data_IF_529053693509
#
_entry.id   IF_529053693509
#
_cell.length_a   1.000
_cell.length_b   1.000
_cell.length_c   1.000
_cell.angle_alpha   90.00
_cell.angle_beta   90.00
_cell.angle_gamma   90.00
#
_symmetry.space_group_name_H-M   'P 1'
#
loop_
_entity.id
_entity.type
_entity.pdbx_description
1 polymer ?
#
# COMPACT_ATOMS: atom_id res chain seq x y z
N UNK A 1 -19.10 -22.58 9.63
CA UNK A 1 -20.64 -22.86 10.24
C UNK A 1 -20.35 -21.84 11.48
N UNK A 2 -21.72 -20.83 11.37
CA UNK A 2 -21.91 -19.76 12.59
C UNK A 2 -22.84 -20.56 13.28
N UNK A 3 -22.77 -20.30 14.84
CA UNK A 3 -23.24 -20.88 16.20
C UNK A 3 -24.36 -19.74 16.34
N UNK A 4 -25.66 -20.26 16.02
CA UNK A 4 -26.91 -19.10 15.74
C UNK A 4 -27.00 -19.18 14.46
N UNK A 5 -28.46 -19.44 13.83
CA UNK A 5 -28.48 -18.99 11.96
C UNK A 5 -28.76 -17.44 11.68
N UNK A 6 -27.76 -16.45 11.95
CA UNK A 6 -28.02 -15.26 11.59
C UNK A 6 -27.44 -15.20 10.03
N UNK A 7 -27.80 -14.85 8.88
CA UNK A 7 -27.18 -14.57 7.78
C UNK A 7 -26.82 -13.39 7.15
N UNK A 8 -25.34 -13.12 7.22
CA UNK A 8 -25.38 -11.85 6.70
C UNK A 8 -24.86 -11.74 5.23
N UNK A 9 -25.09 -10.85 4.77
CA UNK A 9 -25.41 -10.80 3.16
C UNK A 9 -24.67 -9.83 2.67
N UNK A 10 -22.91 -9.95 1.80
CA UNK A 10 -22.36 -8.56 1.20
C UNK A 10 -22.78 -8.87 -0.49
N UNK A 11 -22.27 -7.44 -1.27
CA UNK A 11 -22.53 -7.27 -2.03
C UNK A 11 -20.82 -6.57 -2.19
N UNK A 12 -20.81 -6.62 -4.23
CA UNK A 12 -19.98 -6.05 -4.43
C UNK A 12 -19.64 -5.69 -5.46
N UNK A 13 -18.94 -4.42 -6.12
CA UNK A 13 -19.11 -4.31 -7.48
C UNK A 13 -18.11 -5.06 -8.19
N UNK A 14 -17.67 -4.67 -10.06
CA UNK A 14 -16.89 -5.36 -10.60
C UNK A 14 -15.71 -5.27 -10.29
N UNK A 15 -15.28 -4.55 -9.54
CA UNK A 15 -13.53 -4.36 -9.09
C UNK A 15 -13.47 -5.46 -7.75
N UNK A 16 -14.60 -6.09 -7.07
CA UNK A 16 -14.61 -7.11 -6.03
C UNK A 16 -14.18 -6.10 -4.69
N UNK A 17 -14.37 -4.60 -4.38
CA UNK A 17 -15.15 -4.01 -3.88
C UNK A 17 -15.78 -4.23 -2.83
N UNK A 18 -16.03 -4.10 -1.71
CA UNK A 18 -17.64 -4.53 -0.96
C UNK A 18 -18.22 -3.12 -0.97
N UNK A 19 -19.34 -2.83 -1.58
CA UNK A 19 -20.26 -2.12 -1.44
C UNK A 19 -20.99 -2.08 -0.32
N UNK A 20 -21.94 -3.04 0.08
CA UNK A 20 -22.67 -3.08 1.14
C UNK A 20 -22.62 -4.23 2.13
N UNK A 21 -22.79 -4.09 3.22
CA UNK A 21 -23.08 -5.64 4.38
C UNK A 21 -24.62 -5.23 4.84
N UNK A 22 -25.69 -6.71 4.86
CA UNK A 22 -26.58 -6.35 5.14
C UNK A 22 -26.58 -7.71 6.69
N UNK A 23 -26.82 -6.85 7.74
CA UNK A 23 -26.84 -7.88 9.34
C UNK A 23 -28.47 -7.58 9.65
N UNK A 24 -28.59 -8.70 10.44
CA UNK A 24 -29.97 -8.28 11.43
C UNK A 24 -29.92 -7.03 12.26
N UNK A 25 -29.07 -6.27 12.41
CA UNK A 25 -28.93 -4.72 12.96
C UNK A 25 -29.37 -4.12 11.69
N UNK A 26 -28.76 -4.30 10.54
CA UNK A 26 -29.26 -3.19 9.66
C UNK A 26 -28.18 -3.24 8.51
N UNK A 27 -28.44 -2.31 7.35
CA UNK A 27 -27.18 -2.38 6.30
C UNK A 27 -26.14 -1.27 6.47
N UNK A 28 -24.88 -1.98 5.84
CA UNK A 28 -23.86 -0.68 6.09
C UNK A 28 -23.46 -0.73 4.57
N UNK A 29 -24.10 0.75 4.23
CA UNK A 29 -22.90 0.88 2.25
C UNK A 29 -21.37 1.61 2.48
N UNK A 30 -20.68 1.04 1.74
CA UNK A 30 -18.98 1.42 1.76
C UNK A 30 -19.20 2.37 0.18
N UNK A 31 -18.25 3.14 0.42
CA UNK A 31 -17.72 4.40 -0.36
C UNK A 31 -16.14 4.28 -0.41
N UNK A 32 -15.61 4.21 -1.95
CA UNK A 32 -14.10 3.93 -2.15
C UNK A 32 -13.67 4.40 -2.99
N UNK A 33 -12.50 5.46 -2.47
CA UNK A 33 -11.57 6.25 -3.53
C UNK A 33 -10.08 5.51 -4.00
N UNK A 34 -10.60 4.65 -5.00
CA UNK A 34 -9.77 3.94 -5.65
C UNK A 34 -9.88 2.79 -5.16
N UNK A 35 -8.68 2.06 -4.87
CA UNK A 35 -8.87 0.95 -3.30
C UNK A 35 -8.77 0.88 -2.44
N UNK A 36 -9.13 2.53 -1.67
CA UNK A 36 -9.16 2.76 -0.17
C UNK A 36 -10.32 3.06 0.38
N UNK A 37 -10.86 2.61 1.52
CA UNK A 37 -11.96 2.95 2.18
C UNK A 37 -12.26 4.38 2.40
N UNK A 38 -13.14 5.00 1.70
CA UNK A 38 -13.23 6.10 1.93
C UNK A 38 -14.50 6.78 3.17
N UNK A 39 -16.02 5.67 3.22
CA UNK A 39 -16.63 5.84 4.53
C UNK A 39 -17.25 5.14 4.36
N UNK A 40 -18.48 5.15 5.38
CA UNK A 40 -20.00 4.45 5.68
C UNK A 40 -21.13 4.89 5.81
N UNK A 41 -22.01 4.78 5.14
CA UNK A 41 -23.47 4.81 6.00
C UNK A 41 -24.23 3.76 6.32
N UNK A 42 -24.81 3.80 7.26
CA UNK A 42 -25.40 3.23 8.48
C UNK A 42 -27.07 3.18 8.23
N UNK A 43 -26.96 2.53 7.37
CA UNK A 43 -29.09 2.47 7.08
C UNK A 43 -29.65 2.15 8.52
N UNK A 44 -29.90 3.37 8.98
CA UNK A 44 -30.91 3.63 9.93
C UNK A 44 -30.36 4.57 11.18
N UNK A 45 -29.42 5.03 10.94
CA UNK A 45 -28.79 6.39 11.35
C UNK A 45 -29.22 7.41 10.48
N UNK A 46 -29.88 8.44 10.98
CA UNK A 46 -30.52 9.96 10.30
C UNK A 46 -29.05 10.53 10.19
N UNK A 47 -28.34 9.91 8.83
CA UNK A 47 -27.24 10.54 8.55
C UNK A 47 -27.63 12.32 7.26
N UNK A 48 -28.98 12.97 7.72
CA UNK A 48 -29.65 13.89 6.62
C UNK A 48 -29.08 15.10 7.21
N UNK A 49 -28.19 15.77 6.66
CA UNK A 49 -27.68 16.83 7.08
C UNK A 49 -28.76 18.03 6.57
N UNK A 50 -28.82 19.30 7.17
CA UNK A 50 -29.95 20.21 6.80
C UNK A 50 -29.43 20.71 5.78
N UNK A 51 -28.91 20.38 4.82
CA UNK A 51 -29.33 20.71 3.37
C UNK A 51 -29.80 19.65 2.91
N UNK A 52 -30.42 18.55 3.46
CA UNK A 52 -31.46 17.32 2.56
C UNK A 52 -30.24 16.27 2.17
N UNK A 53 -29.03 16.24 2.14
CA UNK A 53 -27.98 15.50 1.88
C UNK A 53 -27.13 14.44 2.84
N UNK A 54 -27.96 13.19 2.56
CA UNK A 54 -27.15 12.17 3.73
C UNK A 54 -25.79 11.83 3.50
N UNK A 55 -25.10 12.08 4.37
CA UNK A 55 -23.73 12.53 4.82
C UNK A 55 -23.34 10.82 5.17
N UNK A 56 -22.25 10.28 5.42
CA UNK A 56 -21.34 9.15 5.72
C UNK A 56 -21.40 9.69 7.10
N UNK A 57 -22.07 8.41 7.79
CA UNK A 57 -22.28 8.31 9.51
C UNK A 57 -20.81 7.97 9.77
N UNK A 58 -19.35 7.65 9.03
CA UNK A 58 -18.19 7.54 9.04
C UNK A 58 -16.86 8.02 7.99
N UNK A 59 -16.49 8.88 7.78
CA UNK A 59 -15.10 9.31 6.86
C UNK A 59 -14.04 8.91 6.93
N UNK A 60 -13.24 8.43 6.59
CA UNK A 60 -11.91 7.53 6.62
C UNK A 60 -11.18 8.22 6.08
N UNK A 61 -9.72 9.11 6.43
CA UNK A 61 -8.93 10.02 5.92
C UNK A 61 -7.52 9.30 6.08
N UNK A 62 -6.52 8.93 4.79
CA UNK A 62 -5.39 8.14 5.03
C UNK A 62 -3.97 8.85 4.34
N UNK A 63 -3.16 8.38 4.59
CA UNK A 63 -1.86 9.40 4.18
C UNK A 63 -1.85 8.72 2.80
N UNK A 64 -0.99 10.06 1.71
CA UNK A 64 -1.80 10.08 0.47
C UNK A 64 -0.88 8.91 0.09
N UNK A 65 -1.70 7.93 -1.26
CA UNK A 65 -0.77 6.78 -2.04
C UNK A 65 -0.17 5.58 -0.80
N UNK A 66 -1.18 5.58 0.53
CA UNK A 66 -0.88 4.47 1.22
C UNK A 66 -2.15 4.17 2.33
N UNK A 67 -2.53 2.86 2.53
CA UNK A 67 -3.60 2.34 3.17
C UNK A 67 -3.23 2.84 4.83
N UNK A 68 -2.71 3.43 5.35
CA UNK A 68 -1.93 4.17 7.11
C UNK A 68 -3.47 5.00 6.92
N UNK A 69 -4.00 4.64 8.28
CA UNK A 69 -5.26 5.89 8.70
C UNK A 69 -4.80 6.75 9.46
N UNK A 70 -5.00 8.08 8.89
CA UNK A 70 -5.04 9.65 9.63
C UNK A 70 -5.63 9.81 10.38
N UNK A 71 -6.86 10.14 9.57
CA UNK A 71 -8.49 10.38 10.50
C UNK A 71 -9.74 9.74 10.26
N UNK A 72 -10.63 9.71 11.25
CA UNK A 72 -11.76 9.65 11.16
C UNK A 72 -12.53 11.09 11.37
N UNK A 73 -13.42 10.90 10.59
CA UNK A 73 -14.65 11.87 10.73
C UNK A 73 -16.31 11.71 10.90
N UNK A 74 -16.93 11.32 12.04
CA UNK A 74 -17.73 10.51 12.57
C UNK A 74 -18.35 11.62 12.96
N UNK A 75 -20.05 11.84 12.92
CA UNK A 75 -20.98 12.96 13.65
C UNK A 75 -20.39 14.52 13.59
N UNK A 76 -19.30 15.02 12.30
CA UNK A 76 -18.93 16.46 12.25
C UNK A 76 -17.85 16.45 13.38
N UNK A 77 -17.40 15.09 14.02
CA UNK A 77 -16.32 15.24 14.93
C UNK A 77 -14.92 14.56 14.36
N UNK A 78 -13.89 15.24 14.67
CA UNK A 78 -12.87 14.80 14.16
C UNK A 78 -11.66 14.00 14.98
N UNK A 79 -11.42 12.94 14.91
CA UNK A 79 -10.64 11.96 15.86
C UNK A 79 -9.15 11.56 14.63
N UNK A 80 -8.02 11.48 15.28
CA UNK A 80 -6.71 11.40 14.73
C UNK A 80 -6.21 9.64 15.28
N UNK A 81 -5.84 9.30 14.61
CA UNK A 81 -5.12 7.45 14.32
C UNK A 81 -4.13 7.97 14.84
N UNK A 82 -3.64 7.55 15.59
CA UNK A 82 -2.25 6.59 15.63
C UNK A 82 -1.56 5.46 15.66
N UNK A 83 -0.81 5.12 14.87
CA UNK A 83 -0.45 3.83 14.61
C UNK A 83 1.03 3.66 14.68
N UNK A 84 1.38 1.84 14.93
CA UNK A 84 2.39 1.38 15.09
C UNK A 84 3.40 1.61 13.52
N UNK A 85 4.68 1.19 13.36
CA UNK A 85 5.40 1.05 12.75
C UNK A 85 5.08 0.64 11.31
N UNK A 86 3.84 -0.72 10.97
CA UNK A 86 3.38 -1.27 9.86
C UNK A 86 1.79 -0.50 9.57
N UNK A 87 1.67 0.38 10.38
CA UNK A 87 0.29 1.07 9.75
C UNK A 87 -1.06 0.60 10.50
N UNK A 88 -0.77 -0.01 11.81
CA UNK A 88 -1.73 -0.88 12.90
C UNK A 88 -2.46 0.46 13.28
N UNK A 89 -3.88 0.71 13.78
CA UNK A 89 -4.30 1.65 14.29
C UNK A 89 -4.00 0.37 15.74
N UNK A 90 -3.44 1.95 16.54
CA UNK A 90 -3.43 1.38 18.25
C UNK A 90 -4.08 2.10 18.48
N UNK A 91 -3.85 3.94 18.86
CA UNK A 91 -5.09 4.69 19.67
C UNK A 91 -5.58 5.33 18.60
N UNK A 92 -6.84 6.01 19.15
CA UNK A 92 -7.63 7.42 18.90
C UNK A 92 -7.69 7.91 19.15
N UNK A 93 -7.29 9.76 19.39
CA UNK A 93 -7.35 10.29 19.83
C UNK A 93 -8.38 11.83 19.70
N UNK A 94 -9.07 12.80 20.75
CA UNK A 94 -10.47 13.48 19.69
C UNK A 94 -9.57 15.03 19.98
N UNK A 95 -10.66 16.03 19.44
CA UNK A 95 -9.87 17.16 19.53
C UNK A 95 -8.47 17.41 20.60
N UNK A 96 -9.52 17.17 21.95
CA UNK A 96 -8.52 17.55 22.90
C UNK A 96 -7.54 16.57 23.54
N UNK A 97 -7.26 15.56 22.28
CA UNK A 97 -6.05 14.56 22.45
C UNK A 97 -6.43 13.72 23.64
N UNK A 98 -7.83 13.67 23.71
CA UNK A 98 -8.16 12.69 24.80
C UNK A 98 -8.23 11.43 24.21
N UNK A 99 -7.74 10.05 24.79
CA UNK A 99 -7.97 8.68 24.26
C UNK A 99 -9.39 8.46 24.12
N UNK A 100 -9.95 8.07 22.95
CA UNK A 100 -11.27 7.67 22.82
C UNK A 100 -11.20 5.93 22.21
N UNK A 101 -10.21 5.60 21.92
CA UNK A 101 -9.88 4.40 21.16
C UNK A 101 -8.68 3.61 21.87
N UNK A 102 -8.46 2.62 22.15
CA UNK A 102 -7.58 2.02 22.36
C UNK A 102 -6.92 0.61 22.22
N UNK A 103 -6.31 -0.55 21.71
CA UNK A 103 -6.11 -1.71 21.80
C UNK A 103 -4.79 -2.31 21.60
N UNK A 104 -4.59 -3.19 22.18
CA UNK A 104 -3.62 -4.07 22.23
C UNK A 104 -4.26 -5.74 21.33
N UNK A 105 -3.10 -5.91 19.95
CA UNK A 105 -3.52 -7.01 19.40
C UNK A 105 -2.18 -8.20 19.26
N UNK A 106 -2.58 -8.82 19.24
CA UNK A 106 -1.69 -10.51 19.17
C UNK A 106 -0.71 -10.27 17.95
N UNK A 107 -0.08 -11.02 17.77
CA UNK A 107 1.25 -10.93 16.49
C UNK A 107 0.45 -10.57 14.81
N UNK A 108 -1.07 -12.15 14.83
CA UNK A 108 -1.87 -11.90 13.63
C UNK A 108 -2.96 -11.30 13.63
N UNK A 109 -2.81 -10.05 14.57
CA UNK A 109 -4.28 -8.78 14.13
C UNK A 109 -5.32 -8.90 15.18
N UNK A 110 -5.29 -10.46 15.49
CA UNK A 110 -6.07 -10.89 16.80
C UNK A 110 -6.42 -9.66 17.87
N UNK A 111 -7.51 -9.52 18.26
CA UNK A 111 -7.79 -8.12 19.52
C UNK A 111 -6.92 -9.06 20.53
N UNK A 112 -6.24 -8.50 21.60
CA UNK A 112 -5.86 -9.13 22.65
C UNK A 112 -6.79 -8.58 24.05
N UNK A 113 -6.86 -7.14 23.52
CA UNK A 113 -7.51 -6.30 24.86
C UNK A 113 -7.47 -5.04 24.21
N UNK A 114 -8.83 -4.81 24.60
CA UNK A 114 -9.21 -3.36 24.16
C UNK A 114 -9.52 -2.57 25.48
N UNK A 115 -8.57 -1.51 25.63
CA UNK A 115 -8.38 -0.58 26.83
C UNK A 115 -9.54 0.44 26.83
N UNK A 116 -9.98 1.34 25.51
CA UNK A 116 -10.65 2.14 25.60
C UNK A 116 -11.84 2.40 24.20
N UNK A 117 -12.46 2.16 24.38
CA UNK A 117 -13.59 1.66 23.34
C UNK A 117 -14.99 3.16 23.10
N UNK A 118 -14.72 4.39 23.31
CA UNK A 118 -15.92 4.95 23.50
C UNK A 118 -16.17 5.55 21.86
N UNK A 119 -15.24 5.14 20.66
CA UNK A 119 -15.58 5.25 19.32
C UNK A 119 -15.17 4.04 18.98
N UNK A 120 -16.08 3.73 18.20
CA UNK A 120 -15.71 2.27 17.47
C UNK A 120 -15.29 2.38 16.30
N UNK A 121 -14.05 1.07 16.26
CA UNK A 121 -12.73 1.44 15.00
C UNK A 121 -12.87 0.12 14.78
N UNK A 122 -13.36 0.13 13.22
CA UNK A 122 -13.05 -1.63 12.58
C UNK A 122 -12.16 -1.97 12.03
N UNK A 123 -11.30 -0.30 11.51
CA UNK A 123 -10.34 -0.66 10.61
C UNK A 123 -9.05 -1.36 11.76
N UNK A 124 -8.15 -2.59 10.89
CA UNK A 124 -7.04 -3.23 11.30
C UNK A 124 -5.99 -3.28 10.67
N UNK A 125 -5.23 -4.26 10.70
CA UNK A 125 -3.90 -4.37 9.53
C UNK A 125 -4.55 -3.17 8.18
N UNK A 126 -3.36 -2.50 7.42
CA UNK A 126 -3.82 -1.77 6.10
C UNK A 126 -4.24 -2.90 5.45
N UNK A 127 -5.12 -1.57 4.92
CA UNK A 127 -6.41 -2.66 4.05
C UNK A 127 -7.72 -3.40 4.71
N UNK A 128 -7.77 -3.64 5.76
CA UNK A 128 -7.85 -4.57 6.45
C UNK A 128 -9.17 -4.00 7.23
N UNK A 129 -10.95 -4.31 6.95
CA UNK A 129 -11.79 -4.06 8.13
C UNK A 129 -12.66 -5.12 9.05
N UNK A 130 -12.71 -4.90 10.22
CA UNK A 130 -13.08 -5.86 11.33
C UNK A 130 -14.46 -6.08 10.56
N UNK A 131 -14.98 -7.31 10.38
CA UNK A 131 -16.68 -7.44 10.57
C UNK A 131 -17.36 -8.60 12.19
N UNK A 132 -17.41 -7.51 12.85
CA UNK A 132 -17.71 -8.02 14.20
C UNK A 132 -18.41 -9.72 14.07
N UNK A 133 -19.87 -9.67 13.21
CA UNK A 133 -20.93 -10.74 12.63
C UNK A 133 -20.00 -11.82 12.81
N UNK A 134 -18.74 -11.77 12.07
CA UNK A 134 -18.09 -13.04 11.34
C UNK A 134 -17.16 -12.67 12.81
N UNK A 135 -16.01 -12.40 13.17
CA UNK A 135 -15.23 -12.21 13.57
C UNK A 135 -13.71 -11.64 12.61
N UNK A 136 -14.14 -12.11 11.48
CA UNK A 136 -13.31 -11.85 10.18
C UNK A 136 -13.08 -10.48 9.87
N UNK A 137 -11.79 -10.35 9.09
CA UNK A 137 -11.21 -9.12 8.22
C UNK A 137 -11.75 -9.11 7.09
N UNK A 138 -12.24 -8.40 7.03
CA UNK A 138 -12.19 -8.10 4.79
C UNK A 138 -11.17 -7.51 4.72
N UNK A 139 -10.47 -8.13 4.09
CA UNK A 139 -9.36 -8.09 3.09
C UNK A 139 -9.75 -7.57 1.37
N UNK A 140 -10.35 -6.55 0.95
CA UNK A 140 -10.74 -6.90 -0.47
C UNK A 140 -11.01 -7.88 -0.97
N UNK A 141 -10.25 -8.93 -1.50
CA UNK A 141 -10.24 -10.05 -2.28
C UNK A 141 -10.49 -11.09 -1.48
N UNK A 142 -10.03 -10.85 -0.59
CA UNK A 142 -10.05 -12.13 0.50
C UNK A 142 -10.83 -12.11 2.19
N UNK A 143 -10.86 -13.09 2.83
CA UNK A 143 -11.56 -12.96 4.11
C UNK A 143 -10.21 -13.42 5.11
N UNK A 144 -9.67 -12.71 5.64
CA UNK A 144 -8.45 -12.86 7.03
C UNK A 144 -8.84 -13.15 8.00
N UNK A 145 -8.83 -14.59 8.92
CA UNK A 145 -9.10 -15.00 9.94
C UNK A 145 -7.86 -14.64 11.24
N UNK A 146 -7.87 -13.96 11.92
CA UNK A 146 -6.74 -13.51 12.89
C UNK A 146 -6.15 -14.08 13.97
N UNK A 147 -7.56 -15.11 14.26
CA UNK A 147 -7.17 -16.15 15.57
C UNK A 147 -6.36 -17.32 14.83
N UNK A 148 -6.44 -17.51 13.38
CA UNK A 148 -5.92 -18.44 12.68
C UNK A 148 -4.62 -18.58 12.49
N UNK A 149 -4.35 -16.98 11.96
CA UNK A 149 -3.12 -15.92 10.90
C UNK A 149 -3.40 -16.45 9.91
N UNK A 150 -4.43 -16.88 9.29
CA UNK A 150 -4.45 -17.13 7.62
C UNK A 150 -5.75 -16.56 7.09
N UNK A 151 -5.78 -16.87 5.65
CA UNK A 151 -7.17 -16.49 4.70
C UNK A 151 -7.48 -17.55 4.92
N UNK A 152 -9.21 -16.98 4.59
CA UNK A 152 -10.33 -18.00 4.98
C UNK A 152 -10.62 -19.12 3.14
N UNK A 153 -10.12 -18.66 2.28
CA UNK A 153 -10.26 -18.68 1.04
C UNK A 153 -8.57 -18.65 0.90
N UNK A 154 -8.44 -19.84 -0.49
CA UNK A 154 -7.11 -19.69 -1.69
C UNK A 154 -7.15 -18.21 -2.30
N UNK A 155 -5.92 -17.94 -2.43
CA UNK A 155 -5.80 -16.94 -3.40
C UNK A 155 -5.94 -17.30 -4.76
N UNK A 156 -7.06 -16.01 -5.09
CA UNK A 156 -7.38 -16.06 -6.59
C UNK A 156 -6.53 -15.97 -7.48
N UNK A 157 -5.11 -15.68 -7.47
CA UNK A 157 -3.90 -15.96 -8.29
C UNK A 157 -3.16 -16.99 -7.96
N UNK A 158 -3.88 -18.23 -7.35
CA UNK A 158 -3.33 -19.53 -7.08
C UNK A 158 -2.00 -19.59 -6.53
N UNK A 159 -0.97 -20.36 -7.13
CA UNK A 159 0.62 -20.61 -7.03
C UNK A 159 1.05 -18.92 -7.14
N UNK A 160 0.56 -17.87 -7.79
CA UNK A 160 1.38 -16.84 -7.59
C UNK A 160 1.24 -16.00 -6.92
N UNK A 161 0.48 -16.18 -5.69
CA UNK A 161 0.61 -15.46 -4.53
C UNK A 161 1.18 -16.43 -2.99
N UNK A 162 2.53 -16.96 -3.48
CA UNK A 162 2.88 -18.34 -3.28
C UNK A 162 2.51 -19.49 -2.86
N UNK A 163 3.38 -20.12 -2.25
CA UNK A 163 3.62 -21.82 -1.95
C UNK A 163 2.11 -22.37 -1.14
N UNK A 164 2.22 -21.18 -0.36
CA UNK A 164 0.51 -21.33 1.16
C UNK A 164 -0.41 -20.30 0.74
N UNK A 165 -1.37 -20.71 0.09
CA UNK A 165 -2.56 -20.10 -0.98
C UNK A 165 -3.21 -19.40 0.27
N UNK A 166 -3.24 -19.89 1.25
CA UNK A 166 -3.43 -19.33 2.46
C UNK A 166 -3.17 -18.31 2.88
N UNK A 167 -2.30 -17.71 2.73
CA UNK A 167 -0.91 -17.02 3.74
C UNK A 167 -1.26 -15.57 4.04
N UNK A 168 -1.24 -14.86 5.22
CA UNK A 168 -1.17 -13.80 5.08
C UNK A 168 -0.24 -12.79 4.73
N UNK A 169 0.93 -13.01 5.35
CA UNK A 169 2.44 -12.51 4.99
C UNK A 169 3.51 -13.09 5.77
N UNK A 170 4.75 -13.27 4.59
CA UNK A 170 5.96 -14.16 5.47
C UNK A 170 6.35 -13.90 6.91
N UNK A 171 6.24 -12.53 7.20
CA UNK A 171 6.36 -12.04 8.84
C UNK A 171 4.91 -10.68 8.59
N UNK A 172 4.18 -11.03 9.54
CA UNK A 172 2.70 -10.28 9.80
C UNK A 172 3.27 -8.70 10.91
N UNK A 173 4.48 -8.59 11.35
CA UNK A 173 5.56 -7.72 11.99
C UNK A 173 6.30 -6.83 11.45
N UNK A 174 6.11 -7.27 10.07
CA UNK A 174 6.90 -6.44 9.18
C UNK A 174 6.25 -6.56 7.45
N UNK A 175 5.20 -7.12 7.86
CA UNK A 175 4.98 -7.39 6.01
C UNK A 175 3.12 -7.00 6.26
N UNK A 176 2.66 -6.33 5.43
CA UNK A 176 1.32 -6.16 5.01
C UNK A 176 0.77 -6.72 4.41
N UNK A 177 -0.10 -7.01 3.61
CA UNK A 177 -0.83 -7.55 2.59
C UNK A 177 -2.80 -6.73 2.53
N UNK A 178 -1.87 -5.68 2.06
CA UNK A 178 -2.96 -4.67 1.82
C UNK A 178 -4.39 -5.21 1.14
N UNK A 179 -4.16 -5.79 -0.12
CA UNK A 179 -4.62 -6.24 -1.08
C UNK A 179 -5.85 -7.62 -0.69
N UNK A 180 -5.08 -8.41 -0.24
CA UNK A 180 -5.79 -9.40 -0.50
C UNK A 180 -5.04 -10.79 -1.32
N UNK A 181 -4.20 -10.07 -2.41
CA UNK A 181 -4.03 -10.90 -3.41
C UNK A 181 -2.40 -11.84 -3.35
N UNK A 182 -1.86 -10.84 -2.79
CA UNK A 182 -0.43 -11.37 -2.42
C UNK A 182 0.41 -10.52 -1.49
N UNK A 183 0.85 -11.35 -0.62
CA UNK A 183 2.52 -10.50 -0.25
C UNK A 183 3.05 -10.52 -1.71
N UNK A 184 3.51 -9.46 -2.57
CA UNK A 184 4.23 -9.74 -3.53
C UNK A 184 5.44 -10.69 -3.23
N UNK A 185 5.72 -11.57 -3.57
CA UNK A 185 6.72 -12.15 -4.01
C UNK A 185 7.34 -11.43 -5.52
N UNK A 186 8.01 -10.32 -4.83
CA UNK A 186 9.12 -9.70 -5.59
C UNK A 186 10.19 -10.59 -5.17
N UNK A 187 10.17 -11.34 -6.27
CA UNK A 187 11.50 -12.42 -6.59
C UNK A 187 12.54 -12.67 -5.92
N UNK A 188 12.47 -13.85 -5.07
CA UNK A 188 13.25 -14.27 -4.15
C UNK A 188 13.90 -13.21 -3.54
N UNK A 189 13.81 -12.47 -2.59
CA UNK A 189 14.82 -11.33 -2.06
C UNK A 189 15.99 -11.94 -1.24
N UNK A 190 17.06 -12.10 -1.67
CA UNK A 190 18.23 -12.00 -0.81
C UNK A 190 18.87 -11.30 0.15
N UNK A 191 18.42 -10.09 0.08
CA UNK A 191 19.04 -9.18 0.96
C UNK A 191 18.22 -7.93 0.94
N UNK A 192 18.03 -7.34 2.44
CA UNK A 192 17.79 -5.95 2.71
C UNK A 192 18.49 -5.09 3.27
N UNK A 193 18.59 -4.32 2.54
CA UNK A 193 19.61 -3.04 2.82
C UNK A 193 19.17 -1.65 3.38
N UNK A 194 20.07 -1.13 4.15
CA UNK A 194 19.69 0.52 4.89
C UNK A 194 20.92 1.14 5.22
N UNK A 195 20.29 2.18 6.06
CA UNK A 195 21.23 3.09 7.12
C UNK A 195 22.59 2.42 7.42
N UNK A 196 21.48 1.06 8.43
CA UNK A 196 22.46 0.35 9.36
C UNK A 196 23.34 -0.75 8.90
N UNK A 197 23.30 -0.93 7.89
CA UNK A 197 23.17 -2.06 6.67
C UNK A 197 24.12 -1.98 5.42
N UNK A 198 24.84 -2.34 5.40
CA UNK A 198 25.50 -1.67 4.04
C UNK A 198 25.70 -2.88 2.88
N UNK A 199 24.84 -2.45 2.13
CA UNK A 199 24.55 -3.33 1.16
C UNK A 199 25.47 -3.17 -0.57
N UNK A 200 25.34 -4.04 -1.12
CA UNK A 200 26.52 -4.16 -2.69
C UNK A 200 26.12 -3.04 -3.69
N UNK A 201 25.24 -2.03 -3.11
CA UNK A 201 25.00 -0.51 -3.92
C UNK A 201 25.98 0.24 -3.37
N UNK A 202 27.01 0.28 -2.46
CA UNK A 202 27.90 1.38 -1.63
C UNK A 202 27.02 1.98 -0.26
N UNK A 203 28.16 2.87 0.31
CA UNK A 203 27.37 3.61 1.49
C UNK A 203 26.67 4.70 1.19
N UNK A 204 25.29 4.20 1.86
CA UNK A 204 24.59 5.26 0.97
C UNK A 204 24.42 6.62 1.70
N UNK A 205 25.58 7.28 2.46
CA UNK A 205 26.17 8.71 2.82
C UNK A 205 26.67 9.49 1.62
N UNK A 206 27.94 8.81 0.72
CA UNK A 206 28.03 8.46 -0.36
C UNK A 206 27.15 9.34 -1.58
N UNK A 207 27.35 10.90 -2.23
CA UNK A 207 26.55 11.27 -3.14
C UNK A 207 27.27 10.18 -4.36
N UNK A 208 28.02 9.37 -4.52
CA UNK A 208 28.25 8.58 -5.65
C UNK A 208 28.22 7.08 -5.90
N UNK A 209 27.69 6.95 -4.47
CA UNK A 209 26.60 5.25 -4.52
C UNK A 209 25.64 5.17 -4.92
N UNK A 210 25.41 3.94 -5.31
CA UNK A 210 24.06 3.63 -5.64
C UNK A 210 22.71 3.35 -4.93
N UNK A 211 23.42 3.39 -3.54
CA UNK A 211 22.19 3.15 -2.54
C UNK A 211 21.98 4.60 -2.09
N UNK A 212 22.47 5.41 -2.43
CA UNK A 212 22.22 7.48 -2.19
C UNK A 212 20.87 7.52 -2.83
N UNK A 213 20.63 6.94 -4.08
CA UNK A 213 19.48 7.18 -4.93
C UNK A 213 18.23 6.68 -4.18
N UNK A 214 18.20 5.70 -3.64
CA UNK A 214 17.17 4.64 -2.42
C UNK A 214 17.16 6.26 -1.57
N UNK A 215 15.93 6.32 -0.88
CA UNK A 215 15.54 6.61 0.25
C UNK A 215 15.88 6.74 1.41
N UNK A 216 17.09 7.33 2.19
CA UNK A 216 17.58 7.33 3.38
C UNK A 216 18.76 5.37 3.22
N UNK A 217 18.82 5.57 1.85
CA UNK A 217 19.75 3.98 1.50
C UNK A 217 19.23 2.89 1.12
N UNK A 218 17.61 2.86 1.52
CA UNK A 218 16.70 1.64 2.36
C UNK A 218 16.43 1.19 1.11
N UNK A 219 16.75 -0.48 0.57
CA UNK A 219 16.69 -0.73 -1.00
C UNK A 219 16.79 -2.45 -0.58
N UNK A 220 15.80 -3.33 -1.11
CA UNK A 220 15.77 -4.97 -0.83
C UNK A 220 16.21 -5.50 -2.89
N UNK A 221 17.47 -6.65 -2.36
CA UNK A 221 17.89 -6.90 -3.11
C UNK A 221 17.07 -8.34 -3.61
N UNK A 222 16.71 -8.43 -4.74
CA UNK A 222 15.94 -9.62 -5.85
C UNK A 222 16.38 -10.20 -6.64
N UNK A 223 16.18 -11.54 -6.80
CA UNK A 223 16.63 -12.43 -7.52
C UNK A 223 14.71 -12.86 -8.50
N UNK A 224 14.20 -12.19 -9.49
CA UNK A 224 13.56 -12.57 -10.63
C UNK A 224 13.46 -14.09 -10.42
N UNK A 225 12.13 -14.29 -9.80
CA UNK A 225 11.57 -15.80 -10.17
C UNK A 225 10.52 -16.46 -11.09
N UNK A 226 10.59 -15.39 -12.33
CA UNK A 226 9.83 -15.59 -13.18
C UNK A 226 10.28 -14.32 -13.74
N UNK A 227 9.57 -14.49 -15.36
CA UNK A 227 9.99 -12.78 -16.44
C UNK A 227 9.70 -11.45 -15.65
N UNK A 228 10.07 -11.02 -15.17
CA UNK A 228 9.25 -9.33 -14.74
C UNK A 228 9.75 -8.21 -15.79
N UNK A 229 8.47 -7.68 -15.89
CA UNK A 229 8.35 -6.38 -17.03
C UNK A 229 9.09 -5.20 -16.10
N UNK A 230 9.73 -4.17 -16.12
CA UNK A 230 10.10 -3.19 -15.36
C UNK A 230 9.70 -1.99 -16.77
N UNK A 231 9.77 -0.60 -16.35
CA UNK A 231 9.36 0.68 -17.39
C UNK A 231 10.14 1.41 -17.19
N UNK A 232 10.44 2.34 -18.16
CA UNK A 232 11.70 3.28 -18.06
C UNK A 232 11.41 4.74 -18.76
N UNK A 233 11.13 5.81 -18.29
CA UNK A 233 10.81 7.39 -19.28
C UNK A 233 12.13 7.66 -19.50
N UNK A 234 11.93 8.23 -20.63
CA UNK A 234 13.14 9.09 -21.19
C UNK A 234 13.46 9.83 -22.26
N UNK A 235 14.28 10.77 -22.54
CA UNK A 235 13.98 12.14 -23.23
C UNK A 235 15.12 12.89 -23.01
N UNK A 236 15.82 14.09 -24.04
CA UNK A 236 16.56 14.44 -23.57
C UNK A 236 17.95 14.38 -23.47
N UNK A 237 18.71 14.15 -22.12
CA UNK A 237 19.82 13.79 -21.83
C UNK A 237 19.73 12.18 -21.71
N UNK A 238 18.52 11.99 -21.63
CA UNK A 238 18.22 10.29 -20.46
C UNK A 238 17.97 9.27 -21.91
N UNK A 239 18.81 8.20 -21.86
CA UNK A 239 18.71 7.08 -23.04
C UNK A 239 17.83 5.96 -22.61
N UNK A 240 17.59 4.77 -23.45
CA UNK A 240 16.79 3.83 -23.01
C UNK A 240 17.37 2.56 -22.14
N UNK A 241 18.41 2.62 -22.45
CA UNK A 241 19.40 1.92 -21.60
C UNK A 241 20.15 2.12 -20.09
N UNK A 242 19.46 3.05 -19.72
CA UNK A 242 19.86 3.58 -18.67
C UNK A 242 19.52 2.47 -17.63
N UNK A 243 19.92 2.53 -16.38
CA UNK A 243 19.82 1.34 -15.35
C UNK A 243 18.38 1.31 -14.32
N UNK A 244 17.75 2.76 -14.11
CA UNK A 244 16.89 2.55 -13.56
C UNK A 244 15.90 2.71 -14.19
N UNK A 245 14.86 1.98 -13.76
CA UNK A 245 13.38 1.56 -14.17
C UNK A 245 12.28 1.72 -12.84
N UNK A 246 11.18 1.69 -13.41
CA UNK A 246 9.81 1.41 -12.45
C UNK A 246 9.00 0.26 -12.62
N UNK A 247 8.56 0.00 -11.50
CA UNK A 247 7.82 -1.16 -11.99
C UNK A 247 6.06 -1.34 -12.45
N UNK A 248 6.04 -0.12 -12.64
CA UNK A 248 4.54 0.65 -13.30
C UNK A 248 4.73 1.50 -14.46
N UNK A 249 3.97 1.42 -15.56
CA UNK A 249 4.26 2.66 -16.60
C UNK A 249 3.81 4.24 -16.07
N UNK A 250 4.62 5.14 -15.98
CA UNK A 250 3.43 6.16 -15.69
C UNK A 250 2.78 7.04 -16.91
N UNK A 251 1.78 7.13 -16.26
CA UNK A 251 0.73 7.89 -16.95
C UNK A 251 1.16 9.47 -17.74
N UNK A 252 2.49 9.56 -17.50
CA UNK A 252 2.30 10.99 -18.14
C UNK A 252 3.74 11.84 -17.58
N UNK A 253 4.06 12.80 -17.66
CA UNK A 253 4.92 13.10 -17.70
C UNK A 253 5.51 13.66 -16.23
N UNK A 254 4.02 14.27 -15.71
CA UNK A 254 4.10 14.58 -14.30
C UNK A 254 4.21 13.87 -13.57
N UNK A 255 3.43 12.45 -13.25
CA UNK A 255 3.80 11.29 -12.95
C UNK A 255 5.13 10.68 -12.60
N UNK A 256 5.80 10.42 -13.94
CA UNK A 256 6.86 10.22 -13.90
C UNK A 256 7.94 10.89 -13.08
N UNK A 257 7.31 12.61 -13.31
CA UNK A 257 9.27 13.71 -12.55
C UNK A 257 8.63 13.27 -10.85
N UNK A 258 7.58 12.98 -10.57
CA UNK A 258 6.94 12.29 -9.25
C UNK A 258 7.90 11.35 -8.72
N UNK A 259 7.62 10.15 -9.45
CA UNK A 259 7.78 8.84 -9.08
C UNK A 259 9.27 8.53 -9.22
N UNK A 260 10.21 9.15 -10.24
CA UNK A 260 11.68 9.40 -10.78
C UNK A 260 12.22 10.03 -10.25
N UNK A 261 11.47 11.17 -8.93
CA UNK A 261 12.57 12.34 -8.63
C UNK A 261 13.13 12.88 -9.82
N UNK A 262 12.84 12.76 -10.79
CA UNK A 262 13.75 13.47 -11.84
C UNK A 262 13.59 15.27 -11.87
N UNK A 263 14.50 16.08 -11.42
CA UNK A 263 14.55 17.43 -11.51
C UNK A 263 14.84 18.18 -12.95
N UNK A 264 13.90 18.71 -13.77
CA UNK A 264 13.84 19.69 -14.59
C UNK A 264 14.98 20.41 -15.43
N UNK A 265 15.80 20.27 -14.39
CA UNK A 265 17.36 21.36 -14.52
C UNK A 265 18.24 20.09 -14.86
N UNK A 266 17.74 18.90 -15.00
CA UNK A 266 19.07 18.12 -15.95
C UNK A 266 18.70 17.44 -17.18
N UNK A 267 17.80 18.57 -17.14
CA UNK A 267 17.24 18.02 -18.93
C UNK A 267 16.94 16.88 -19.54
N UNK A 268 16.17 15.84 -18.48
CA UNK A 268 15.66 14.56 -18.79
C UNK A 268 13.96 15.59 -18.81
N UNK A 269 13.58 14.65 -20.01
CA UNK A 269 12.19 14.87 -20.12
C UNK A 269 11.03 13.36 -20.57
N UNK A 270 10.40 13.72 -20.40
CA UNK A 270 9.51 12.42 -20.50
C UNK A 270 9.07 12.66 -22.32
N UNK A 271 9.90 12.00 -22.97
CA UNK A 271 9.49 11.92 -24.52
C UNK A 271 8.79 10.82 -25.20
N UNK A 272 10.09 9.67 -24.13
CA UNK A 272 9.33 8.25 -24.57
C UNK A 272 9.35 7.17 -23.30
N UNK A 273 8.58 6.14 -23.42
CA UNK A 273 8.62 5.33 -22.58
C UNK A 273 9.07 4.08 -23.65
N UNK A 274 10.00 3.59 -22.52
CA UNK A 274 10.26 2.06 -23.06
C UNK A 274 9.91 0.72 -21.93
N UNK A 275 9.84 -0.32 -22.04
CA UNK A 275 10.00 -1.63 -21.27
C UNK A 275 10.83 -3.05 -21.57
N UNK A 276 11.80 -3.56 -20.29
CA UNK A 276 12.08 -4.36 -20.75
C UNK A 276 11.37 -5.66 -19.80
N UNK A 277 11.98 -6.78 -20.33
CA UNK A 277 11.48 -8.06 -19.46
C UNK A 277 13.09 -8.86 -19.16
N UNK A 278 12.84 -8.34 -17.65
CA UNK A 278 14.20 -9.06 -16.92
C UNK A 278 13.74 -10.60 -17.32
N UNK A 279 14.56 -11.31 -17.14
CA UNK A 279 14.15 -12.97 -17.90
C UNK A 279 14.54 -13.46 -16.02
N UNK A 280 13.76 -14.67 -15.76
CA UNK A 280 13.98 -15.44 -14.59
C UNK A 280 15.99 -15.60 -13.63
N UNK A 281 15.98 -15.54 -12.45
CA UNK A 281 17.17 -15.12 -12.15
C UNK A 281 18.00 -14.27 -12.57
N UNK A 282 17.31 -12.60 -12.60
CA UNK A 282 18.24 -11.75 -12.77
C UNK A 282 17.93 -11.06 -11.58
N UNK A 283 19.42 -10.43 -10.97
CA UNK A 283 19.64 -9.83 -9.83
C UNK A 283 18.76 -8.33 -9.95
N UNK A 284 18.36 -7.70 -9.17
CA UNK A 284 17.63 -6.28 -9.61
C UNK A 284 17.43 -5.81 -7.88
N UNK A 285 17.43 -4.60 -7.75
CA UNK A 285 17.38 -3.98 -6.45
C UNK A 285 16.41 -2.73 -6.65
N UNK A 286 14.98 -3.08 -5.36
CA UNK A 286 14.06 -2.40 -5.05
C UNK A 286 14.39 -1.74 -4.36
N UNK A 287 13.14 -0.01 -4.59
CA UNK A 287 13.12 0.57 -2.86
C UNK A 287 12.59 2.41 -3.31
N UNK A 288 12.41 2.73 -2.75
CA UNK A 288 11.86 3.62 -2.33
C UNK A 288 12.76 4.89 -3.04
N UNK A 289 12.44 5.87 -4.06
CA UNK A 289 13.18 7.06 -4.97
C UNK A 289 13.45 7.68 -3.61
N UNK A 290 14.81 8.70 -3.21
CA UNK A 290 15.15 9.20 -2.64
C UNK A 290 15.09 10.54 -3.28
N UNK A 291 14.61 11.46 -1.94
CA UNK A 291 14.08 12.83 -2.64
C UNK A 291 15.45 13.69 -3.35
N UNK A 292 14.67 14.18 -4.28
CA UNK A 292 15.92 15.29 -5.00
C UNK A 292 15.85 16.70 -4.75
N UNK A 293 16.90 17.20 -4.14
CA UNK A 293 16.54 18.97 -4.10
C UNK A 293 17.65 19.70 -5.17
N UNK A 294 16.52 20.75 -6.25
CA UNK A 294 16.87 21.32 -6.85
C UNK A 294 18.43 22.60 -6.64
N UNK A 295 19.46 22.54 -7.57
CA UNK A 295 20.85 23.24 -7.31
C UNK A 295 20.41 24.03 -7.36
N UNK A 296 19.80 24.96 -8.52
CA UNK A 296 19.28 25.58 -9.15
C UNK A 296 18.09 26.75 -8.75
N UNK A 297 18.21 27.96 -8.55
CA UNK A 297 16.99 28.63 -8.26
C UNK A 297 16.39 28.54 -7.05
N UNK A 298 14.80 28.31 -6.96
CA UNK A 298 13.61 28.30 -6.01
C UNK A 298 14.52 27.26 -5.07
N UNK A 299 15.58 25.81 -5.43
CA UNK A 299 15.69 24.54 -4.96
C UNK A 299 14.72 23.91 -4.80
N UNK A 300 13.77 23.75 -5.77
CA UNK A 300 12.47 22.61 -5.54
C UNK A 300 12.83 21.05 -4.71
N UNK A 301 11.96 20.99 -3.89
CA UNK A 301 12.04 19.61 -3.61
C UNK A 301 11.24 18.51 -4.04
N UNK A 302 11.61 17.91 -4.97
CA UNK A 302 11.21 16.74 -5.23
C UNK A 302 10.68 15.42 -4.36
N UNK A 303 9.96 15.39 -3.48
CA UNK A 303 9.76 14.62 -2.26
C UNK A 303 10.39 13.18 -2.78
N UNK A 304 9.94 12.49 -3.98
CA UNK A 304 10.15 10.93 -4.27
C UNK A 304 9.07 10.44 -4.07
N UNK A 305 9.28 9.38 -4.22
CA UNK A 305 8.41 8.48 -3.42
C UNK A 305 7.46 6.78 -4.04
N UNK A 306 7.75 6.73 -4.94
CA UNK A 306 7.68 6.32 -6.41
C UNK A 306 8.71 4.82 -6.13
N UNK A 307 8.39 4.04 -6.47
CA UNK A 307 9.37 2.05 -6.28
C UNK A 307 10.33 2.54 -7.52
N UNK A 308 11.71 2.85 -7.30
CA UNK A 308 12.64 2.55 -8.30
C UNK A 308 13.04 0.97 -8.27
N UNK A 309 13.29 0.44 -9.40
CA UNK A 309 13.84 -0.18 -9.39
C UNK A 309 15.44 0.03 -10.52
N UNK A 310 16.65 -0.95 -9.68
CA UNK A 310 17.81 -0.68 -10.25
C UNK A 310 18.14 -1.87 -10.86
N UNK A 311 18.93 -2.12 -12.02
CA UNK A 311 19.19 -3.36 -12.57
C UNK A 311 20.75 -2.67 -13.12
N UNK A 312 21.70 -3.37 -11.93
CA UNK A 312 23.10 -3.41 -12.58
C UNK A 312 23.60 -4.03 -13.87
N UNK A 313 23.03 -4.85 -14.16
CA UNK A 313 23.83 -4.81 -16.00
C UNK A 313 22.39 -5.18 -16.67
N UNK A 314 21.88 -4.22 -17.77
CA UNK A 314 20.63 -3.35 -19.10
C UNK A 314 21.43 -4.30 -19.62
N UNK A 315 20.65 -5.52 -20.32
CA UNK A 315 20.90 -6.39 -21.79
C UNK A 315 20.06 -5.33 -22.93
N UNK A 316 20.26 -4.12 -23.21
CA UNK A 316 19.93 -3.34 -24.46
C UNK A 316 18.95 -4.12 -25.87
N UNK A 317 18.86 -5.22 -25.56
CA UNK A 317 18.31 -5.95 -26.83
C UNK A 317 17.04 -6.44 -26.17
N UNK A 318 16.73 -6.71 -24.85
CA UNK A 318 15.47 -6.91 -24.16
C UNK A 318 14.97 -5.48 -23.95
N UNK A 319 15.11 -4.73 -24.41
CA UNK A 319 14.42 -3.13 -24.13
C UNK A 319 13.16 -2.96 -26.03
N UNK A 320 12.37 -2.85 -25.17
CA UNK A 320 11.34 -2.52 -26.36
C UNK A 320 10.44 -1.36 -26.03
N UNK A 321 10.29 -0.10 -27.17
CA UNK A 321 9.05 0.96 -26.97
C UNK A 321 8.02 0.15 -26.23
N UNK A 322 7.32 0.84 -24.98
CA UNK A 322 6.29 0.72 -24.52
C UNK A 322 5.52 2.03 -25.41
N UNK A 323 4.82 1.86 -26.60
CA UNK A 323 3.94 2.33 -27.46
C UNK A 323 2.77 2.05 -26.34
N UNK A 324 1.46 3.04 -26.39
CA UNK A 324 0.20 3.24 -26.23
C UNK A 324 -0.67 2.30 -26.83
#
# INVERSE_FOLDING_TARGET
MNVAGVITRYAYDALGRRISKSTEQGTTTFYWNGDVLLGEINEGVSNTSSDGSTKPSRSYLFEPLSFKPLALVQHGQVYHYHTDHIGTPREITNAKAEVVWSSTFKTYGALALAHVNEVDNPLRFQGQYYDEETGLHYNRHRYYDPNSGQFTTQDPIGLLGGMNVYQYAPNPMTWVDPWGLSCKDGGGVSGKYGPHEEGPLGDPNDPRSKASTFRSGTYTEKVSDGNVTVYRDHGGKASADGRFWTPEPSAGPLQSQLDSAVLPEWGNTFENQSKMTLPEGTVYYEGPAAPQTGTVGMRPQLMGGGIQIYVPKVDARLIKPNVP
#
